data_IF_054877442405
#
_entry.id   IF_054877442405
#
_cell.length_a   1.000
_cell.length_b   1.000
_cell.length_c   1.000
_cell.angle_alpha   90.00
_cell.angle_beta   90.00
_cell.angle_gamma   90.00
#
_symmetry.space_group_name_H-M   'P 1'
#
loop_
_entity.id
_entity.type
_entity.pdbx_description
1 polymer ?
#
# COMPACT_ATOMS: atom_id res chain seq x y z
N UNK A 1 1.59 6.19 -16.63
CA UNK A 1 2.26 5.18 -17.92
C UNK A 1 2.62 6.47 -18.97
N UNK A 2 1.99 7.40 -18.90
CA UNK A 2 2.87 8.51 -19.80
C UNK A 2 3.80 8.99 -19.44
N UNK A 3 4.87 9.28 -18.43
CA UNK A 3 5.90 9.21 -18.39
C UNK A 3 6.33 8.04 -18.52
N UNK A 4 7.14 7.70 -19.46
CA UNK A 4 8.66 6.08 -18.80
C UNK A 4 9.88 6.81 -19.44
N UNK A 5 10.72 6.11 -19.30
CA UNK A 5 12.27 6.25 -19.48
C UNK A 5 12.47 5.30 -21.22
N UNK A 6 11.50 4.75 -21.61
CA UNK A 6 11.33 3.88 -22.66
C UNK A 6 10.73 4.70 -24.29
N UNK A 7 11.66 5.64 -24.54
CA UNK A 7 11.09 6.10 -26.08
C UNK A 7 11.18 5.07 -26.93
N UNK A 8 10.63 5.34 -28.05
CA UNK A 8 10.56 4.34 -29.52
C UNK A 8 11.65 4.15 -29.63
N UNK A 9 12.58 4.51 -29.65
CA UNK A 9 14.07 4.15 -30.37
C UNK A 9 15.29 3.47 -28.87
N UNK A 10 14.35 3.39 -28.05
CA UNK A 10 15.24 2.40 -27.08
C UNK A 10 15.32 0.58 -27.23
N UNK A 11 16.28 0.48 -28.09
CA UNK A 11 16.52 -0.93 -28.01
C UNK A 11 16.14 -2.19 -27.01
N UNK A 12 15.76 -1.96 -25.69
CA UNK A 12 15.91 -3.06 -24.68
C UNK A 12 14.38 -2.79 -24.00
N UNK A 13 13.34 -2.26 -24.35
CA UNK A 13 11.92 -1.78 -24.28
C UNK A 13 11.23 -2.91 -24.56
N UNK A 14 9.82 -3.27 -23.73
CA UNK A 14 9.30 -4.58 -23.55
C UNK A 14 8.06 -3.72 -24.84
N UNK A 15 7.83 -4.39 -25.77
CA UNK A 15 6.38 -3.63 -26.82
C UNK A 15 6.78 -2.17 -27.26
N UNK A 16 8.12 -2.16 -28.17
CA UNK A 16 8.14 -0.59 -28.88
C UNK A 16 7.45 -0.16 -29.46
N UNK A 17 6.61 -1.14 -30.14
CA UNK A 17 5.75 -0.25 -31.02
C UNK A 17 4.12 0.80 -30.07
N UNK A 18 4.28 0.54 -28.44
CA UNK A 18 3.14 1.51 -27.83
C UNK A 18 3.92 2.56 -27.28
N UNK A 19 4.97 2.88 -27.99
CA UNK A 19 6.23 4.32 -28.20
C UNK A 19 6.06 4.97 -26.65
N UNK A 20 5.50 6.07 -26.15
CA UNK A 20 5.28 6.58 -24.66
C UNK A 20 4.74 5.34 -23.98
N UNK A 21 4.06 4.64 -24.50
CA UNK A 21 3.27 3.53 -23.44
C UNK A 21 4.35 2.07 -23.27
N UNK A 22 5.33 2.15 -23.76
CA UNK A 22 6.25 0.72 -23.36
C UNK A 22 6.85 0.66 -22.26
N UNK A 23 6.85 -0.76 -22.14
CA UNK A 23 6.95 -1.03 -20.81
C UNK A 23 9.12 -1.27 -20.95
N UNK A 24 9.23 -0.67 -19.50
CA UNK A 24 10.89 -1.39 -18.74
C UNK A 24 11.14 -2.54 -19.09
N UNK A 25 12.51 -3.08 -19.54
CA UNK A 25 12.72 -4.69 -19.36
C UNK A 25 12.60 -5.31 -18.39
N UNK A 26 11.71 -6.58 -19.04
CA UNK A 26 11.17 -7.63 -17.38
C UNK A 26 12.05 -7.93 -16.75
N UNK A 27 13.50 -7.86 -16.89
CA UNK A 27 15.13 -7.50 -15.65
C UNK A 27 14.92 -6.68 -14.60
N UNK A 28 14.08 -5.36 -15.30
CA UNK A 28 14.14 -4.34 -14.54
C UNK A 28 12.74 -4.29 -13.63
N UNK A 29 11.77 -4.37 -14.39
CA UNK A 29 10.16 -4.26 -13.98
C UNK A 29 9.65 -5.76 -14.24
N UNK A 30 9.44 -6.97 -13.97
CA UNK A 30 8.54 -7.99 -14.24
C UNK A 30 7.11 -7.62 -14.14
N UNK A 31 6.27 -6.56 -13.56
CA UNK A 31 5.10 -6.66 -13.55
C UNK A 31 4.77 -5.75 -14.95
N UNK A 32 5.23 -5.35 -16.11
CA UNK A 32 5.28 -4.80 -17.41
C UNK A 32 4.96 -3.51 -16.64
N UNK A 33 5.89 -2.37 -16.06
CA UNK A 33 5.39 -1.21 -15.75
C UNK A 33 6.96 0.02 -15.94
N UNK A 34 6.48 1.05 -15.97
CA UNK A 34 7.87 1.76 -15.71
C UNK A 34 8.83 1.53 -14.79
N UNK A 35 9.57 2.63 -14.94
CA UNK A 35 11.07 2.46 -14.15
C UNK A 35 10.65 3.07 -12.67
N UNK A 36 11.77 2.56 -11.53
CA UNK A 36 10.90 3.07 -10.10
C UNK A 36 11.30 4.29 -9.83
N UNK A 37 12.50 5.32 -11.33
CA UNK A 37 12.46 6.47 -10.53
C UNK A 37 11.43 7.25 -11.45
N UNK A 38 10.77 6.71 -12.37
CA UNK A 38 9.69 7.18 -12.68
C UNK A 38 8.65 7.28 -11.54
N UNK A 39 7.79 6.41 -11.04
CA UNK A 39 7.12 6.15 -9.52
C UNK A 39 7.50 6.88 -8.71
N UNK A 40 9.13 7.16 -8.51
CA UNK A 40 9.92 8.11 -7.42
C UNK A 40 9.03 9.53 -7.81
N UNK A 41 9.50 10.18 -9.36
CA UNK A 41 8.56 10.93 -9.59
C UNK A 41 7.23 11.25 -9.66
N UNK A 42 6.89 10.39 -9.74
CA UNK A 42 4.96 10.90 -9.92
C UNK A 42 4.30 10.19 -8.61
N UNK A 43 4.83 10.41 -7.09
CA UNK A 43 4.33 10.24 -6.08
C UNK A 43 4.50 9.04 -5.18
N UNK A 44 5.14 8.06 -5.72
CA UNK A 44 5.70 6.45 -4.92
C UNK A 44 6.29 7.15 -3.25
N UNK A 45 5.55 6.46 -2.17
CA UNK A 45 6.05 6.27 -1.33
C UNK A 45 7.62 6.32 -1.50
N UNK A 46 8.62 7.32 -0.65
CA UNK A 46 9.81 7.20 -0.30
C UNK A 46 9.60 8.29 1.06
N UNK A 47 10.23 7.13 1.69
CA UNK A 47 10.33 7.85 3.60
C UNK A 47 11.46 9.36 3.45
N UNK A 48 12.62 9.35 2.35
CA UNK A 48 13.48 10.19 2.69
C UNK A 48 12.94 11.78 2.11
N UNK A 49 12.02 11.46 1.10
CA UNK A 49 11.31 12.85 0.22
C UNK A 49 9.94 13.04 1.29
N UNK A 50 9.75 12.22 1.83
CA UNK A 50 8.79 12.26 3.26
C UNK A 50 9.07 13.25 4.28
N UNK A 51 10.16 12.69 4.89
CA UNK A 51 10.87 13.04 6.29
C UNK A 51 11.62 14.75 5.88
N UNK A 52 12.56 14.32 4.91
CA UNK A 52 13.81 15.18 5.06
C UNK A 52 13.25 16.55 3.57
N UNK A 53 12.64 15.94 2.46
CA UNK A 53 11.85 16.76 2.11
C UNK A 53 10.39 17.45 2.17
N UNK A 54 10.31 17.35 3.39
CA UNK A 54 8.81 17.55 3.74
C UNK A 54 7.56 17.16 2.24
N UNK A 55 7.86 16.09 1.66
CA UNK A 55 6.69 15.54 0.82
C UNK A 55 5.41 14.48 1.47
N UNK A 56 5.48 15.31 2.04
CA UNK A 56 3.88 14.63 2.97
C UNK A 56 2.97 13.92 2.43
N UNK A 57 2.48 14.54 1.04
CA UNK A 57 1.48 14.04 0.35
C UNK A 57 1.91 12.48 0.06
N UNK A 58 3.01 12.24 -0.26
CA UNK A 58 3.45 10.74 -0.80
C UNK A 58 2.52 9.58 -0.26
N UNK A 59 2.47 9.73 1.29
CA UNK A 59 1.57 8.85 1.79
C UNK A 59 0.30 8.63 1.64
N UNK A 60 -0.55 9.57 0.54
CA UNK A 60 -1.59 9.46 -0.12
C UNK A 60 -1.50 9.51 -1.38
N UNK A 61 -0.57 9.91 -2.09
CA UNK A 61 -0.59 9.50 -3.39
C UNK A 61 -0.15 8.21 -4.44
N UNK A 62 0.70 7.60 -3.31
CA UNK A 62 1.40 6.01 -3.97
C UNK A 62 0.01 5.01 -3.95
N UNK A 63 -1.30 5.19 -3.12
CA UNK A 63 -2.64 4.48 -3.53
C UNK A 63 -2.69 4.24 -4.39
N UNK A 64 -2.77 5.81 -5.55
CA UNK A 64 -3.11 4.96 -6.61
C UNK A 64 -2.25 4.81 -7.68
N UNK A 65 -0.74 4.75 -7.22
CA UNK A 65 0.30 4.40 -8.09
C UNK A 65 0.12 2.84 -8.43
N UNK A 66 0.76 2.72 -9.54
CA UNK A 66 0.91 1.09 -9.30
C UNK A 66 2.04 0.66 -10.14
N UNK A 67 2.79 -0.22 -9.48
CA UNK A 67 4.37 -0.59 -9.58
C UNK A 67 3.94 -1.35 -11.78
N UNK A 68 3.07 -1.71 -12.05
CA UNK A 68 3.09 -2.35 -13.40
C UNK A 68 1.46 -2.80 -14.20
N UNK A 69 1.35 -3.25 -14.92
CA UNK A 69 -0.21 -3.42 -15.51
C UNK A 69 -0.76 -4.61 -14.77
N UNK A 70 0.17 -5.75 -14.34
CA UNK A 70 -0.26 -7.21 -13.84
C UNK A 70 -0.71 -6.69 -12.10
N UNK A 71 -0.18 -5.30 -11.66
CA UNK A 71 -0.07 -4.99 -10.11
C UNK A 71 -1.87 -4.49 -10.64
N UNK A 72 -1.98 -3.28 -11.52
CA UNK A 72 -3.01 -2.65 -11.29
C UNK A 72 -4.43 -3.81 -11.40
N UNK A 73 -4.07 -4.83 -12.76
CA UNK A 73 -5.21 -5.59 -13.03
C UNK A 73 -5.73 -6.59 -11.72
N UNK A 74 -4.54 -6.94 -10.75
CA UNK A 74 -5.02 -7.89 -9.74
C UNK A 74 -5.69 -6.53 -8.67
N UNK A 75 -5.46 -5.21 -8.26
CA UNK A 75 -5.75 -4.59 -6.92
C UNK A 75 -7.14 -4.31 -7.48
N UNK A 76 -7.57 -3.86 -9.48
CA UNK A 76 -8.53 -3.59 -9.68
C UNK A 76 -9.50 -4.82 -9.73
N UNK A 77 -9.33 -5.84 -10.26
CA UNK A 77 -10.19 -6.88 -9.64
C UNK A 77 -10.76 -7.18 -8.29
N UNK A 78 -9.72 -7.33 -7.03
CA UNK A 78 -9.56 -7.26 -5.81
C UNK A 78 -10.78 -5.90 -5.22
N UNK A 79 -10.76 -5.04 -6.03
CA UNK A 79 -11.80 -4.04 -5.78
C UNK A 79 -13.13 -4.17 -6.28
N UNK A 80 -13.34 -4.77 -7.30
CA UNK A 80 -14.35 -4.93 -7.95
C UNK A 80 -15.11 -5.82 -6.97
N UNK A 81 -14.18 -7.15 -6.76
CA UNK A 81 -14.82 -8.08 -5.95
C UNK A 81 -15.39 -7.69 -5.23
N UNK A 82 -14.30 -6.93 -3.85
CA UNK A 82 -14.83 -7.07 -2.13
C UNK A 82 -15.07 -5.52 -2.59
N UNK A 83 -15.14 -4.20 -3.07
CA UNK A 83 -15.41 -2.77 -3.21
C UNK A 83 -16.94 -2.71 -3.52
N UNK A 84 -17.54 -3.31 -4.08
CA UNK A 84 -18.68 -3.26 -5.16
C UNK A 84 -19.81 -4.09 -3.81
N UNK A 85 -19.56 -5.02 -3.18
CA UNK A 85 -20.20 -5.83 -2.00
C UNK A 85 -20.29 -4.89 -1.48
N UNK A 86 -19.27 -4.28 -1.05
CA UNK A 86 -19.08 -3.55 0.18
C UNK A 86 -20.11 -2.18 0.16
N UNK A 87 -20.01 -1.76 -1.03
CA UNK A 87 -20.16 -0.52 -1.16
C UNK A 87 -22.10 -0.29 -1.46
N UNK A 88 -22.17 -1.58 -2.22
CA UNK A 88 -24.02 -2.05 -2.63
C UNK A 88 -24.85 -2.28 -0.45
N UNK A 89 -23.63 -2.55 0.37
CA UNK A 89 -24.32 -2.84 1.42
C UNK A 89 -24.19 -1.31 2.34
N UNK A 90 -23.33 -0.88 2.19
CA UNK A 90 -22.84 0.59 3.23
C UNK A 90 -22.65 2.21 2.48
N UNK A 91 -22.92 2.14 1.39
CA UNK A 91 -22.80 3.46 0.35
C UNK A 91 -21.43 3.81 0.21
N UNK A 92 -21.07 4.26 -1.01
CA UNK A 92 -19.64 4.54 -1.53
C UNK A 92 -19.05 5.45 -0.71
N UNK A 93 -19.20 6.53 0.22
CA UNK A 93 -18.68 7.59 1.40
C UNK A 93 -18.29 7.16 2.02
N UNK A 94 -19.16 5.48 3.00
CA UNK A 94 -18.26 5.06 3.97
C UNK A 94 -17.02 4.15 3.60
N UNK A 95 -17.73 3.73 2.31
CA UNK A 95 -16.36 2.50 2.30
C UNK A 95 -15.25 3.46 1.35
N UNK A 96 -15.41 4.59 0.62
CA UNK A 96 -14.87 5.90 0.22
C UNK A 96 -13.62 6.07 1.56
N UNK A 97 -14.40 6.30 2.48
CA UNK A 97 -13.35 6.66 3.95
C UNK A 97 -12.77 5.48 4.32
N UNK A 98 -13.17 4.05 4.17
CA UNK A 98 -12.69 3.14 5.02
C UNK A 98 -11.15 3.12 3.56
N UNK A 99 -11.32 2.33 2.48
CA UNK A 99 -10.23 2.93 1.79
C UNK A 99 -8.98 3.87 2.06
N UNK A 100 -9.57 5.15 1.80
CA UNK A 100 -8.10 5.67 1.64
C UNK A 100 -7.87 5.88 3.01
N UNK A 101 -8.71 5.97 3.94
CA UNK A 101 -7.87 6.32 5.63
C UNK A 101 -6.94 4.83 6.04
N UNK A 102 -7.58 3.36 5.52
CA UNK A 102 -6.76 2.29 5.42
C UNK A 102 -5.57 2.20 4.64
N UNK A 103 -5.31 3.20 3.30
CA UNK A 103 -4.69 3.14 2.76
C UNK A 103 -3.20 4.08 3.31
N UNK A 104 -3.85 5.08 3.56
CA UNK A 104 -2.64 5.97 4.74
C UNK A 104 -2.58 5.36 5.58
N UNK A 105 -2.96 4.47 6.24
CA UNK A 105 -2.59 3.85 7.17
C UNK A 105 -1.29 2.60 7.00
N UNK A 106 -1.62 2.06 5.99
CA UNK A 106 -0.84 1.57 5.02
C UNK A 106 0.36 2.22 5.17
N UNK A 107 0.26 2.94 4.26
CA UNK A 107 1.92 4.06 4.09
C UNK A 107 2.09 4.26 5.16
N UNK A 108 2.11 4.57 6.22
CA UNK A 108 2.28 5.16 7.83
C UNK A 108 3.30 4.20 7.96
N UNK A 109 2.65 2.79 8.20
CA UNK A 109 2.90 1.54 8.65
C UNK A 109 4.11 1.29 7.93
N UNK A 110 4.17 1.22 6.31
CA UNK A 110 5.69 0.86 5.93
C UNK A 110 6.23 2.00 5.80
N UNK A 111 6.28 3.40 6.15
CA UNK A 111 7.10 4.45 5.95
C UNK A 111 8.27 4.03 7.29
N UNK A 112 7.18 3.13 8.13
CA UNK A 112 8.01 2.74 9.70
C UNK A 112 9.16 2.28 9.98
N UNK A 113 8.81 0.82 8.85
CA UNK A 113 9.49 0.18 8.89
C UNK A 113 10.29 -0.11 7.65
N UNK A 114 9.54 0.64 6.54
CA UNK A 114 10.83 0.45 4.98
C UNK A 114 11.32 1.83 4.93
N UNK A 115 12.98 1.58 5.33
CA UNK A 115 13.27 3.21 5.30
C UNK A 115 14.14 3.23 3.62
N UNK A 116 14.24 1.98 2.86
CA UNK A 116 14.83 1.72 1.55
C UNK A 116 13.94 1.38 0.51
N UNK A 117 14.02 2.07 -0.56
CA UNK A 117 13.08 1.55 -1.99
C UNK A 117 12.07 2.38 -1.69
N UNK A 118 11.16 2.20 -2.66
CA UNK A 118 9.85 3.01 -2.89
C UNK A 118 8.45 2.20 -3.22
N UNK A 119 7.81 2.30 -2.43
CA UNK A 119 6.50 1.45 -2.29
C UNK A 119 5.11 2.05 -3.06
N UNK A 120 4.11 1.52 -3.45
CA UNK A 120 3.25 1.86 -4.65
C UNK A 120 2.24 0.86 -4.69
N UNK A 121 0.81 1.20 -4.46
CA UNK A 121 -0.54 0.30 -4.83
C UNK A 121 -1.30 0.27 -3.65
N UNK A 122 -2.71 0.53 -4.34
CA UNK A 122 -3.46 0.44 -3.73
C UNK A 122 -3.96 -1.12 -2.72
N UNK A 123 -2.99 -1.66 -2.74
CA UNK A 123 -3.13 -3.48 -1.64
C UNK A 123 -3.39 -2.51 -0.39
N UNK A 124 -2.61 -2.04 0.38
CA UNK A 124 -2.69 -1.23 1.92
C UNK A 124 -4.62 -0.99 1.72
N UNK A 125 -4.92 -0.26 0.89
CA UNK A 125 -6.45 0.07 1.14
C UNK A 125 -7.42 -0.86 0.77
N UNK A 126 -7.39 -2.51 0.36
CA UNK A 126 -7.97 -3.65 0.07
C UNK A 126 -7.55 -4.47 1.16
N UNK A 127 -6.23 -4.45 1.81
CA UNK A 127 -6.29 -5.41 3.71
C UNK A 127 -7.52 -4.36 4.64
N UNK A 128 -7.62 -2.93 4.22
CA UNK A 128 -8.42 -2.24 4.55
C UNK A 128 -9.81 -2.72 4.83
N UNK A 129 -10.46 -2.81 3.56
CA UNK A 129 -11.89 -2.93 3.21
C UNK A 129 -11.63 -4.84 3.65
N UNK A 130 -10.47 -6.07 3.67
CA UNK A 130 -10.59 -6.92 4.44
C UNK A 130 -10.61 -6.96 6.20
N UNK A 131 -10.09 -5.89 6.66
CA UNK A 131 -10.12 -5.38 7.76
C UNK A 131 -11.78 -5.32 8.54
N UNK A 132 -12.12 -4.13 7.69
CA UNK A 132 -13.74 -4.05 7.72
C UNK A 132 -14.54 -4.92 7.46
N UNK A 133 -14.23 -5.64 6.57
CA UNK A 133 -15.07 -6.65 7.15
C UNK A 133 -15.09 -7.94 7.99
N UNK A 134 -14.03 -8.08 8.60
CA UNK A 134 -13.92 -9.14 9.86
C UNK A 134 -14.37 -8.42 10.87
N UNK A 135 -14.67 -6.81 11.12
CA UNK A 135 -15.07 -6.09 12.35
C UNK A 135 -16.65 -6.13 12.16
N UNK A 136 -17.08 -5.91 10.78
CA UNK A 136 -18.29 -6.17 10.29
C UNK A 136 -19.18 -7.56 10.79
N UNK A 137 -18.17 -8.58 10.50
CA UNK A 137 -18.72 -10.15 10.91
C UNK A 137 -18.79 -9.80 12.25
N UNK A 138 -17.40 -9.85 13.05
CA UNK A 138 -17.90 -9.92 14.53
C UNK A 138 -18.87 -9.11 15.33
N UNK A 139 -19.26 -7.69 14.89
CA UNK A 139 -20.51 -6.74 15.19
C UNK A 139 -21.37 -7.64 14.78
N UNK A 140 -21.70 -8.00 13.98
CA UNK A 140 -22.84 -9.30 13.56
C UNK A 140 -22.86 -10.06 13.16
N UNK A 141 -22.64 -10.89 14.16
CA UNK A 141 -21.89 -12.27 14.39
C UNK A 141 -23.17 -13.41 14.21
N UNK A 142 -24.29 -12.41 15.35
CA UNK A 142 -25.52 -13.28 15.11
C UNK A 142 -26.65 -13.13 13.60
N UNK A 143 -25.93 -12.53 12.62
CA UNK A 143 -26.98 -12.47 11.77
C UNK A 143 -26.01 -13.74 10.34
N UNK A 144 -25.28 -13.54 10.63
CA UNK A 144 -24.82 -15.16 9.45
C UNK A 144 -25.19 -16.57 10.15
N UNK A 145 -25.64 -16.89 9.00
CA UNK A 145 -26.82 -17.99 9.51
C UNK A 145 -24.91 -19.30 9.68
N UNK A 146 -24.00 -19.20 8.65
CA UNK A 146 -22.55 -19.70 8.79
C UNK A 146 -20.86 -18.96 8.97
N UNK A 147 -20.96 -18.27 10.18
CA UNK A 147 -20.71 -17.56 11.13
C UNK A 147 -19.10 -17.70 10.78
N UNK A 148 -18.88 -19.55 11.09
CA UNK A 148 -17.74 -19.87 11.70
C UNK A 148 -16.45 -20.20 10.55
N UNK A 149 -17.56 -20.57 9.17
CA UNK A 149 -17.29 -20.92 7.51
C UNK A 149 -16.88 -19.56 7.16
N UNK A 150 -17.54 -18.52 7.61
CA UNK A 150 -17.78 -17.15 6.85
C UNK A 150 -16.01 -16.53 7.34
N UNK A 151 -16.02 -16.79 8.78
CA UNK A 151 -15.11 -16.03 8.99
C UNK A 151 -13.60 -17.33 8.78
N UNK A 152 -13.29 -18.24 8.76
CA UNK A 152 -12.40 -19.06 8.08
C UNK A 152 -12.09 -18.97 7.21
N UNK A 153 -12.86 -18.10 6.05
CA UNK A 153 -13.03 -17.96 4.67
C UNK A 153 -11.91 -16.83 4.85
N UNK A 154 -12.40 -16.15 5.38
CA UNK A 154 -11.43 -14.32 5.44
C UNK A 154 -10.27 -14.49 5.67
N UNK A 155 -10.47 -15.18 6.77
CA UNK A 155 -9.26 -15.08 7.76
C UNK A 155 -8.00 -16.21 6.80
N UNK A 156 -8.25 -17.17 6.29
CA UNK A 156 -7.81 -17.80 5.33
C UNK A 156 -7.07 -17.21 3.83
N UNK A 157 -7.96 -16.05 3.43
CA UNK A 157 -8.02 -14.92 2.50
C UNK A 157 -7.05 -13.82 3.22
N UNK A 158 -6.86 -13.69 4.01
CA UNK A 158 -6.23 -12.59 4.55
C UNK A 158 -4.43 -13.09 4.91
N UNK A 159 -4.54 -14.62 5.75
CA UNK A 159 -3.52 -15.44 5.72
C UNK A 159 -2.52 -15.81 4.53
N UNK A 160 -3.25 -15.95 3.12
CA UNK A 160 -2.99 -16.47 2.31
C UNK A 160 -2.17 -15.33 1.56
N UNK A 161 -2.88 -13.93 1.78
CA UNK A 161 -2.50 -12.75 1.02
C UNK A 161 -1.24 -12.28 1.76
N UNK A 162 -1.16 -11.95 2.80
CA UNK A 162 -0.11 -11.35 4.07
C UNK A 162 1.43 -12.69 3.83
N UNK A 163 0.98 -13.94 3.69
CA UNK A 163 1.90 -14.96 2.99
C UNK A 163 2.60 -14.45 1.81
N UNK A 164 1.64 -14.26 0.96
CA UNK A 164 2.10 -14.07 -0.64
C UNK A 164 3.23 -12.31 -0.38
N UNK A 165 2.69 -11.96 0.37
CA UNK A 165 3.06 -10.98 0.83
C UNK A 165 5.07 -10.64 1.25
N UNK A 166 5.40 -11.96 1.23
CA UNK A 166 6.53 -12.30 2.24
C UNK A 166 7.67 -12.35 0.69
N UNK A 167 6.94 -11.98 -0.89
CA UNK A 167 7.96 -12.06 -2.17
C UNK A 167 8.63 -11.05 -1.96
N UNK A 168 9.40 -10.97 -2.86
CA UNK A 168 10.50 -9.82 -2.86
C UNK A 168 9.68 -8.37 -4.04
N UNK A 169 9.50 -7.09 -3.61
CA UNK A 169 9.30 -6.40 -4.21
C UNK A 169 7.35 -6.06 -3.25
N UNK A 170 7.19 -6.80 -2.73
CA UNK A 170 5.71 -6.78 -2.02
C UNK A 170 5.96 -6.13 -0.15
N UNK A 171 5.05 -5.06 -0.14
CA UNK A 171 4.90 -3.89 1.32
C UNK A 171 4.02 -4.58 1.79
N UNK A 172 4.87 -6.28 2.50
CA UNK A 172 3.66 -6.41 3.91
C UNK A 172 3.48 -5.40 5.06
N UNK A 173 4.14 -4.75 5.03
CA UNK A 173 3.88 -3.40 6.18
C UNK A 173 2.57 -2.89 5.87
N UNK A 174 2.55 -2.63 4.91
CA UNK A 174 1.79 -1.68 4.31
C UNK A 174 0.64 -2.62 4.03
N UNK A 175 0.33 -3.38 4.00
CA UNK A 175 -0.85 -4.61 4.18
C UNK A 175 -1.09 -4.83 5.54
N UNK A 176 -0.41 -4.92 6.52
CA UNK A 176 -0.68 -5.12 7.87
C UNK A 176 -0.97 -4.10 8.47
N UNK A 177 -0.81 -2.52 7.99
CA UNK A 177 -1.04 -1.46 8.44
C UNK A 177 -2.61 -1.00 7.74
N UNK A 178 -2.58 -0.95 6.88
CA UNK A 178 -4.27 -0.98 6.44
C UNK A 178 -5.06 -2.26 6.88
N UNK A 179 -5.23 -3.19 6.76
CA UNK A 179 -5.80 -4.12 7.57
C UNK A 179 -5.82 -3.62 9.09
N UNK A 180 -4.86 -3.68 10.08
CA UNK A 180 -5.44 -3.05 11.08
C UNK A 180 -5.96 -1.46 11.39
N UNK A 181 -5.95 -0.67 10.33
CA UNK A 181 -6.59 0.93 10.36
C UNK A 181 -8.11 0.21 9.59
N UNK A 182 -8.39 -0.75 8.71
CA UNK A 182 -9.85 -1.05 8.23
C UNK A 182 -10.34 -1.77 8.65
N UNK A 183 -9.69 -2.49 10.18
CA UNK A 183 -10.37 -3.07 11.32
C UNK A 183 -10.94 -2.28 12.07
N UNK A 184 -10.28 -1.39 13.20
CA UNK A 184 -10.87 -0.19 13.51
C UNK A 184 -12.14 0.71 13.25
N UNK A 185 -11.67 1.14 11.68
CA UNK A 185 -12.71 1.56 10.88
C UNK A 185 -13.72 1.09 11.19
N UNK A 186 -14.01 -0.38 10.44
CA UNK A 186 -14.78 -1.51 10.37
C UNK A 186 -16.02 -1.28 12.03
N UNK A 187 -15.22 -0.74 12.73
CA UNK A 187 -16.12 -0.38 14.09
C UNK A 187 -16.53 0.75 13.97
N UNK A 188 -16.29 1.74 13.77
CA UNK A 188 -16.75 3.09 13.62
C UNK A 188 -17.54 3.19 12.34
N UNK A 189 -17.45 2.82 11.14
CA UNK A 189 -18.16 3.34 10.16
C UNK A 189 -19.24 2.23 9.62
N UNK A 190 -19.03 1.11 9.86
CA UNK A 190 -19.49 -0.53 9.14
C UNK A 190 -20.82 -0.81 10.01
N UNK A 191 -21.06 0.12 11.98
CA UNK A 191 -22.09 -0.66 12.06
C UNK A 191 -23.25 -0.36 11.64
N UNK A 192 -24.08 -1.62 11.62
CA UNK A 192 -25.78 -1.48 11.54
C UNK A 192 -26.23 -1.30 12.51
N UNK A 193 -27.58 -0.83 11.98
CA UNK A 193 -28.68 -0.64 13.21
C UNK A 193 -28.98 -2.27 13.82
N UNK A 194 -29.61 -2.33 15.00
CA UNK A 194 -30.69 -3.75 15.56
C UNK A 194 -31.41 -4.25 14.24
N UNK A 195 -31.77 -5.13 14.33
CA UNK A 195 -32.85 -5.74 12.88
C UNK A 195 -34.39 -5.49 13.19
N UNK A 196 -34.26 -5.20 14.35
CA UNK A 196 -35.76 -4.79 14.76
C UNK A 196 -36.11 -3.24 15.13
N UNK A 197 -34.95 -2.56 14.81
CA UNK A 197 -35.23 -0.89 15.00
C UNK A 197 -35.53 -0.42 13.77
N UNK A 198 -37.24 0.25 14.51
CA UNK A 198 -37.70 1.11 12.82
C UNK A 198 -37.31 2.49 13.33
N UNK A 199 -37.21 3.21 12.05
CA UNK A 199 -36.97 4.60 12.10
C UNK A 199 -38.29 5.49 12.31
N UNK A 200 -38.75 5.73 13.21
CA UNK A 200 -39.88 6.28 13.63
C UNK A 200 -40.54 7.29 12.63
N UNK A 201 -39.70 8.11 12.14
CA UNK A 201 -39.77 9.01 11.35
C UNK A 201 -40.00 8.90 9.88
N UNK A 202 -40.20 7.38 9.56
CA UNK A 202 -40.27 6.72 8.13
C UNK A 202 -41.79 6.05 8.56
N UNK A 203 -42.16 5.72 9.61
CA UNK A 203 -43.47 5.19 9.72
C UNK A 203 -44.86 5.84 9.08
N UNK A 204 -45.43 5.15 8.50
CA UNK A 204 -47.28 5.62 7.97
C UNK A 204 -47.56 6.15 8.77
N UNK A 205 -48.83 7.18 8.58
CA UNK A 205 -49.48 7.23 9.35
C UNK A 205 -49.91 6.38 9.77
N UNK A 206 -50.92 5.62 11.16
CA UNK A 206 -51.07 5.07 11.47
C UNK A 206 -50.29 3.69 12.10
N UNK A 207 -49.44 3.66 11.93
CA UNK A 207 -48.42 2.44 12.37
C UNK A 207 -47.92 2.29 13.80
N UNK A 208 -48.41 1.24 14.40
CA UNK A 208 -48.27 1.30 15.99
C UNK A 208 -46.55 1.00 15.46
N UNK A 209 -45.84 1.77 16.20
CA UNK A 209 -44.52 1.14 16.11
C UNK A 209 -44.21 0.53 17.22
N UNK A 210 -43.26 -0.73 17.23
CA UNK A 210 -43.11 -1.56 18.38
C UNK A 210 -42.07 -0.56 19.77
N UNK A 211 -42.13 -0.84 20.96
CA UNK A 211 -41.92 -0.27 21.37
C UNK A 211 -40.11 0.32 21.79
N UNK A 212 -39.26 1.65 21.60
CA UNK A 212 -38.18 2.49 20.85
C UNK A 212 -37.35 0.89 21.49
N UNK A 213 -36.60 0.39 21.01
CA UNK A 213 -35.66 -0.52 21.16
C UNK A 213 -34.00 0.60 20.72
N UNK A 214 -33.22 0.86 21.08
CA UNK A 214 -31.82 1.30 20.80
C UNK A 214 -31.00 1.06 19.68
N UNK A 215 -30.83 2.04 18.92
CA UNK A 215 -30.30 1.85 17.32
C UNK A 215 -29.56 0.57 17.45
N UNK A 216 -28.52 1.08 18.40
CA UNK A 216 -27.32 -0.01 18.53
C UNK A 216 -27.39 -0.33 19.94
N UNK A 217 -26.63 -1.85 19.85
CA UNK A 217 -26.04 -2.34 21.23
C UNK A 217 -24.79 -1.55 22.34
N UNK A 218 -25.06 -2.07 23.48
CA UNK A 218 -24.05 -1.26 24.48
C UNK A 218 -22.41 -1.55 24.04
N UNK A 219 -22.09 -2.72 23.63
CA UNK A 219 -20.92 -3.10 22.80
C UNK A 219 -20.54 -2.39 21.85
N UNK A 220 -21.40 -2.13 20.69
CA UNK A 220 -21.47 -1.86 19.17
C UNK A 220 -20.69 -0.41 19.70
N UNK A 221 -21.58 0.34 20.62
CA UNK A 221 -21.06 1.65 21.54
C UNK A 221 -19.58 1.77 21.83
N UNK A 222 -19.44 0.48 22.73
CA UNK A 222 -18.14 0.36 23.49
C UNK A 222 -16.80 0.54 22.11
N UNK A 223 -17.37 -0.45 21.12
CA UNK A 223 -16.15 -0.81 20.33
C UNK A 223 -15.86 -0.03 19.25
N UNK A 224 -17.13 1.15 19.27
CA UNK A 224 -17.27 2.53 18.20
C UNK A 224 -16.10 3.32 18.95
N UNK A 225 -16.20 3.48 20.34
CA UNK A 225 -15.05 4.55 21.35
C UNK A 225 -13.70 4.05 20.93
N UNK A 226 -13.49 2.79 21.63
CA UNK A 226 -12.40 2.02 21.80
C UNK A 226 -11.84 2.51 20.78
N UNK A 227 -12.26 2.04 19.17
CA UNK A 227 -11.63 2.20 17.98
C UNK A 227 -10.81 3.11 17.48
N UNK A 228 -12.12 4.41 17.77
CA UNK A 228 -11.70 5.56 17.69
C UNK A 228 -10.67 5.95 18.52
N UNK A 229 -10.45 6.16 19.74
CA UNK A 229 -8.78 6.21 20.57
C UNK A 229 -8.24 6.02 19.82
N UNK A 230 -8.27 4.22 19.70
CA UNK A 230 -7.03 3.40 19.01
C UNK A 230 -6.67 3.88 17.96
N UNK A 231 -7.38 4.41 16.85
CA UNK A 231 -6.95 5.06 15.49
C UNK A 231 -6.50 6.65 15.62
N UNK A 232 -7.21 7.54 16.79
CA UNK A 232 -6.59 9.12 16.60
C UNK A 232 -5.21 8.55 17.55
N UNK A 233 -5.01 8.08 18.46
CA UNK A 233 -3.93 7.86 18.60
C UNK A 233 -2.53 7.07 18.42
N UNK A 234 -3.16 5.75 17.77
CA UNK A 234 -2.55 5.22 16.31
C UNK A 234 -1.40 5.93 15.43
N UNK A 235 -2.48 7.03 14.63
CA UNK A 235 -2.44 7.41 13.93
C UNK A 235 -1.04 9.09 14.22
N UNK A 236 -1.74 9.72 15.54
CA UNK A 236 -0.82 10.72 15.84
C UNK A 236 0.47 10.44 16.12
N UNK A 237 0.48 9.01 17.14
CA UNK A 237 1.96 8.63 17.56
C UNK A 237 2.89 7.85 16.10
N UNK A 238 2.08 7.31 15.17
CA UNK A 238 3.04 6.92 14.28
C UNK A 238 3.46 7.94 13.11
N UNK A 239 2.51 8.87 12.94
CA UNK A 239 2.98 10.44 12.02
C UNK A 239 4.19 10.92 12.62
N UNK A 240 4.06 11.14 14.43
CA UNK A 240 5.11 12.02 14.65
C UNK A 240 6.26 11.34 15.26
N UNK A 241 6.42 10.29 15.11
CA UNK A 241 7.56 8.99 15.19
C UNK A 241 8.17 9.04 13.60
N UNK A 242 7.41 8.95 12.41
CA UNK A 242 7.87 9.27 11.01
C UNK A 242 8.54 10.76 10.74
N UNK A 243 8.03 11.60 11.30
CA UNK A 243 8.82 13.43 11.35
C UNK A 243 9.72 13.02 12.30
N UNK A 244 9.97 11.94 13.07
CA UNK A 244 11.27 12.27 14.09
C UNK A 244 11.85 11.37 13.18
N UNK A 245 12.06 10.84 12.01
CA UNK A 245 13.29 9.68 11.94
C UNK A 245 13.16 8.76 12.15
N UNK A 246 11.91 8.03 12.98
CA UNK A 246 12.13 6.90 14.12
C UNK A 246 12.13 5.80 12.73
N UNK A 247 13.07 5.16 12.42
CA UNK A 247 12.78 3.67 12.50
C UNK A 247 12.33 2.51 13.06
N UNK A 248 11.46 2.36 12.68
CA UNK A 248 10.97 0.87 13.73
C UNK A 248 12.00 -0.66 13.39
N UNK A 249 12.16 -0.93 12.59
CA UNK A 249 12.78 -1.79 11.82
C UNK A 249 14.10 -2.17 12.81
N UNK A 250 14.93 -1.01 13.20
CA UNK A 250 16.02 -1.42 14.56
C UNK A 250 15.57 -1.57 15.16
N UNK A 251 14.60 -1.77 15.47
CA UNK A 251 14.05 -1.87 17.30
C UNK A 251 14.00 -3.40 17.26
N UNK A 252 13.53 -4.32 15.79
CA UNK A 252 12.63 -5.30 15.71
C UNK A 252 13.47 -6.43 15.08
N UNK A 253 14.02 -6.84 15.38
CA UNK A 253 15.52 -7.64 14.72
C UNK A 253 14.67 -9.05 14.02
N UNK A 254 13.39 -9.00 13.89
CA UNK A 254 13.04 -10.39 13.11
C UNK A 254 11.93 -9.93 12.11
N UNK A 255 11.78 -8.48 12.30
CA UNK A 255 10.58 -7.29 11.28
C UNK A 255 10.90 -7.36 9.70
N UNK A 256 12.45 -7.40 9.23
CA UNK A 256 12.40 -8.02 8.27
C UNK A 256 11.77 -9.02 7.91
N UNK A 257 11.75 -10.36 8.10
CA UNK A 257 11.24 -11.24 7.57
C UNK A 257 9.34 -11.26 7.13
N UNK A 258 8.83 -10.51 7.61
CA UNK A 258 7.42 -9.99 7.63
C UNK A 258 7.61 -9.64 6.02
N UNK A 259 8.63 -8.63 5.38
CA UNK A 259 8.45 -8.03 4.33
C UNK A 259 9.11 -9.10 3.10
N UNK A 260 10.18 -9.57 3.57
CA UNK A 260 11.06 -10.60 2.70
C UNK A 260 11.47 -11.93 3.48
N UNK A 261 11.57 -12.33 3.37
CA UNK A 261 12.15 -14.14 3.46
C UNK A 261 13.19 -14.59 2.35
N UNK A 262 14.75 -14.38 2.48
CA UNK A 262 15.54 -14.69 1.23
C UNK A 262 15.34 -16.54 1.30
N UNK A 263 15.66 -16.83 0.03
CA UNK A 263 15.15 -18.72 -0.60
C UNK A 263 16.52 -18.86 -1.51
N UNK A 264 16.30 -19.53 -1.70
CA UNK A 264 17.36 -20.49 -3.11
C UNK A 264 16.69 -19.74 -4.27
N UNK A 265 15.78 -19.13 -4.09
CA UNK A 265 14.46 -18.37 -5.73
C UNK A 265 15.05 -17.33 -5.85
N UNK A 266 15.17 -16.52 -4.70
CA UNK A 266 14.88 -15.13 -4.96
C UNK A 266 15.72 -14.45 -3.64
N UNK A 267 16.09 -13.12 -3.73
CA UNK A 267 16.83 -12.23 -2.48
C UNK A 267 16.35 -11.07 -2.37
N UNK A 268 16.29 -10.74 -0.64
CA UNK A 268 15.73 -10.01 -0.37
C UNK A 268 16.50 -8.88 -0.47
N UNK A 269 17.47 -8.61 -0.53
CA UNK A 269 18.60 -7.03 -0.50
C UNK A 269 18.04 -6.36 -1.64
N UNK A 270 17.35 -5.12 -0.83
CA UNK A 270 17.41 -4.26 -2.03
C UNK A 270 18.43 -3.62 -2.81
N UNK A 271 18.75 -3.76 -4.01
CA UNK A 271 19.24 -2.84 -4.75
C UNK A 271 19.01 -1.68 -4.24
N UNK A 272 19.78 -1.21 -3.48
CA UNK A 272 20.34 0.10 -3.42
C UNK A 272 21.74 0.45 -3.97
N UNK A 273 21.41 0.44 -5.70
CA UNK A 273 22.57 0.23 -6.34
C UNK A 273 23.28 1.68 -5.56
N UNK A 274 24.48 1.58 -5.30
CA UNK A 274 25.04 2.75 -4.82
C UNK A 274 26.21 3.12 -6.13
N UNK A 275 27.00 3.65 -7.07
CA UNK A 275 27.92 4.24 -7.49
C UNK A 275 28.55 5.36 -7.15
N UNK A 276 29.98 4.80 -6.85
CA UNK A 276 31.01 5.52 -6.44
C UNK A 276 31.29 6.57 -8.46
N UNK A 277 31.31 7.84 -8.17
CA UNK A 277 31.58 8.45 -9.33
C UNK A 277 33.14 9.15 -9.37
N UNK A 278 34.19 9.08 -10.32
CA UNK A 278 35.03 9.57 -10.13
C UNK A 278 35.06 10.53 -11.61
N UNK A 279 35.52 11.73 -11.30
CA UNK A 279 35.42 13.02 -12.56
C UNK A 279 36.86 12.43 -12.53
N UNK A 280 37.57 12.66 -14.74
CA UNK A 280 38.85 12.26 -14.93
C UNK A 280 38.37 13.23 -16.58
N UNK A 281 39.14 14.33 -16.21
CA UNK A 281 39.56 14.80 -17.68
C UNK A 281 38.16 15.21 -18.67
N UNK A 282 36.87 15.19 -18.07
CA UNK A 282 35.56 15.47 -19.03
C UNK A 282 34.87 14.06 -18.94
N UNK A 283 35.50 12.74 -18.33
CA UNK A 283 34.61 11.86 -18.18
C UNK A 283 34.37 11.45 -17.13
N UNK A 284 32.93 11.06 -16.98
CA UNK A 284 32.51 10.26 -14.89
C UNK A 284 32.58 8.91 -15.46
N UNK A 285 33.72 8.44 -14.42
CA UNK A 285 34.26 7.02 -13.74
C UNK A 285 32.73 6.42 -13.22
N UNK A 286 32.15 5.68 -13.08
CA UNK A 286 30.96 5.25 -12.90
C UNK A 286 31.44 3.94 -11.41
N UNK A 287 31.91 3.55 -10.50
CA UNK A 287 31.79 2.37 -10.15
C UNK A 287 31.19 1.54 -8.92
N UNK A 288 30.32 0.63 -9.28
CA UNK A 288 29.28 -0.30 -8.96
C UNK A 288 30.16 -0.41 -7.45
N UNK A 289 29.64 0.26 -6.36
CA UNK A 289 29.86 -0.50 -4.93
C UNK A 289 28.99 -2.11 -4.66
N UNK A 290 27.74 -2.82 -5.54
CA UNK A 290 27.32 -3.66 -5.42
C UNK A 290 28.07 -4.74 -5.64
N UNK A 291 28.58 -4.40 -7.23
CA UNK A 291 29.13 -5.68 -7.77
C UNK A 291 30.57 -5.77 -8.59
N UNK A 292 31.38 -4.32 -7.92
CA UNK A 292 32.50 -3.65 -8.18
C UNK A 292 32.93 -3.78 -9.42
N UNK A 293 31.81 -3.67 -11.18
CA UNK A 293 32.06 -3.14 -12.08
C UNK A 293 32.41 -1.72 -12.36
N UNK A 294 33.05 -1.00 -12.71
CA UNK A 294 33.38 0.04 -13.18
C UNK A 294 33.30 0.63 -14.92
N UNK A 295 32.75 1.76 -15.06
CA UNK A 295 32.54 2.14 -16.74
C UNK A 295 33.26 3.46 -16.80
N UNK A 296 33.30 3.82 -17.76
CA UNK A 296 33.52 5.36 -18.27
C UNK A 296 32.27 5.96 -18.93
N UNK A 297 32.06 7.05 -18.57
CA UNK A 297 30.95 8.09 -19.47
C UNK A 297 30.98 8.92 -20.14
N UNK A 298 31.19 9.91 -21.41
CA UNK A 298 30.92 11.00 -21.21
C UNK A 298 29.59 11.81 -21.03
N UNK A 299 29.83 12.30 -20.28
CA UNK A 299 28.55 13.82 -19.21
C UNK A 299 29.65 14.81 -19.76
N UNK A 300 28.73 15.70 -20.59
CA UNK A 300 28.53 16.79 -21.24
C UNK A 300 27.91 17.85 -20.09
N UNK A 301 26.91 17.35 -18.87
CA UNK A 301 26.17 17.78 -18.10
C UNK A 301 25.79 16.39 -16.83
N UNK A 302 25.87 17.64 -15.61
CA UNK A 302 25.83 17.40 -14.53
C UNK A 302 24.39 16.51 -14.09
N UNK A 303 23.82 16.15 -15.03
CA UNK A 303 22.39 15.89 -14.56
C UNK A 303 22.40 14.67 -13.82
N UNK A 304 22.17 14.71 -12.24
CA UNK A 304 21.82 13.74 -11.18
C UNK A 304 21.12 12.37 -11.64
N UNK A 305 20.00 12.75 -12.35
CA UNK A 305 19.30 11.80 -12.73
C UNK A 305 20.02 10.68 -14.03
N UNK A 306 20.57 11.42 -14.49
CA UNK A 306 21.70 10.41 -16.02
C UNK A 306 22.56 9.56 -14.76
N UNK A 307 23.13 10.01 -14.44
CA UNK A 307 23.82 9.48 -12.91
C UNK A 307 23.88 8.13 -12.55
N UNK A 308 22.09 8.61 -11.92
CA UNK A 308 21.86 7.03 -11.15
C UNK A 308 21.24 6.13 -12.14
N UNK A 309 20.55 6.43 -13.11
CA UNK A 309 20.65 5.29 -14.47
C UNK A 309 21.76 4.85 -15.18
N UNK A 310 22.47 5.14 -15.46
CA UNK A 310 23.96 5.02 -15.89
C UNK A 310 24.28 3.83 -14.49
N UNK A 311 24.35 4.19 -13.16
CA UNK A 311 24.79 3.52 -12.59
C UNK A 311 23.90 2.16 -12.22
N UNK A 312 22.78 2.66 -11.87
CA UNK A 312 21.53 0.85 -12.33
C UNK A 312 21.95 0.37 -13.43
N UNK A 313 22.21 0.73 -14.72
CA UNK A 313 22.65 -0.34 -15.50
C UNK A 313 23.68 -0.93 -15.18
N UNK A 314 24.74 -0.44 -14.63
CA UNK A 314 26.02 -0.54 -14.41
C UNK A 314 25.83 -1.82 -13.49
N UNK A 315 25.42 -1.83 -12.43
CA UNK A 315 25.10 -2.79 -11.19
C UNK A 315 24.42 -3.65 -11.65
N UNK A 316 23.60 -3.66 -12.59
CA UNK A 316 23.15 -4.91 -13.27
C UNK A 316 23.66 -6.32 -14.24
#
# INVERSE_FOLDING_TARGET
>A
MYVNDCHSNSGSCVVPSLGRFSFQPLKENPLLGPSSSTLEKMGALDVNRVVHKHQSWRLISCIWLHAGVFHLLANMLSLLFIGIRLEQEFGFLRIGLVYVISGFGGSLLSALFIQAGISVGASGALFGLLGGMLSELITNWTIYANKFAALLTLLCIIVVNLAVGILPHVDNFAHIGGFLSGFFLGFVLLIRPQFKWINQKSCPPGYIAPQAQSKHKTYQYALWVISLIVLITGFTLGLVALFRGVNVNNKCSWCHYLSCVPTSLWSCKSQQVYCQSTELGGQLELTCLSNGKSNMYDLSNNDSSKVQLLCAQLCS
#
